data_IF_118899950769
#
_entry.id   IF_118899950769
#
_cell.length_a   1.000
_cell.length_b   1.000
_cell.length_c   1.000
_cell.angle_alpha   90.00
_cell.angle_beta   90.00
_cell.angle_gamma   90.00
#
_symmetry.space_group_name_H-M   'P 1'
#
loop_
_entity.id
_entity.type
_entity.pdbx_description
1 polymer ?
#
# COMPACT_ATOMS: atom_id res chain seq x y z
N UNK A 1 -6.30 83.99 0.53
CA UNK A 1 -6.14 83.07 1.74
C UNK A 1 -7.17 81.53 1.58
N UNK A 2 -7.00 80.58 1.27
CA UNK A 2 -8.04 79.65 1.52
C UNK A 2 -7.43 78.30 1.46
N UNK A 3 -7.46 77.76 2.65
CA UNK A 3 -7.17 76.26 3.29
C UNK A 3 -7.83 75.63 2.24
N UNK A 4 -6.76 74.47 1.64
CA UNK A 4 -7.63 73.02 1.25
C UNK A 4 -7.25 71.61 1.84
N UNK A 5 -7.98 71.04 2.62
CA UNK A 5 -8.23 70.14 3.46
C UNK A 5 -7.52 68.79 2.67
N UNK A 6 -6.56 68.27 3.31
CA UNK A 6 -6.10 66.86 2.58
C UNK A 6 -6.85 65.84 3.62
N UNK A 7 -7.49 64.75 2.63
CA UNK A 7 -8.20 63.69 3.11
C UNK A 7 -7.06 62.47 2.94
N UNK A 8 -7.04 61.85 4.28
CA UNK A 8 -6.14 60.77 4.05
C UNK A 8 -6.86 59.77 4.36
N UNK A 9 -6.57 58.41 3.33
CA UNK A 9 -7.15 57.31 3.09
C UNK A 9 -6.46 56.55 4.20
N UNK A 10 -6.45 55.81 4.88
CA UNK A 10 -6.08 54.57 5.49
C UNK A 10 -6.60 53.71 4.55
N UNK A 11 -5.98 52.54 4.09
CA UNK A 11 -6.82 51.44 3.47
C UNK A 11 -5.90 50.41 4.89
N UNK A 12 -7.17 50.00 4.88
CA UNK A 12 -6.94 48.48 6.22
C UNK A 12 -6.68 47.32 5.36
N UNK A 13 -5.88 46.82 5.35
CA UNK A 13 -5.09 45.01 5.11
C UNK A 13 -5.65 44.38 6.16
N UNK A 14 -6.50 43.94 5.51
CA UNK A 14 -7.20 42.55 6.37
C UNK A 14 -6.38 41.50 5.96
N UNK A 15 -5.90 41.08 6.84
CA UNK A 15 -4.69 39.91 6.85
C UNK A 15 -5.90 38.50 7.00
N UNK A 16 -6.12 37.90 6.49
CA UNK A 16 -6.71 37.12 6.73
C UNK A 16 -5.77 35.77 6.66
N UNK A 17 -5.56 34.79 8.35
CA UNK A 17 -4.96 34.41 8.42
C UNK A 17 -6.05 32.78 8.23
N UNK A 18 -5.64 32.45 7.14
CA UNK A 18 -6.45 31.45 6.96
C UNK A 18 -5.64 30.02 7.64
N UNK A 19 -6.22 29.60 8.57
CA UNK A 19 -6.07 28.26 9.70
C UNK A 19 -6.19 26.93 9.18
N UNK A 20 -4.85 26.38 8.47
CA UNK A 20 -5.51 25.00 8.15
C UNK A 20 -5.96 24.17 9.19
N UNK A 21 -7.18 23.92 9.43
CA UNK A 21 -7.61 23.05 10.06
C UNK A 21 -7.13 21.80 9.80
N UNK A 22 -6.09 20.77 10.58
CA UNK A 22 -5.23 19.48 10.05
C UNK A 22 -6.70 18.82 9.52
N UNK A 23 -6.55 18.34 8.59
CA UNK A 23 -7.26 17.32 7.99
C UNK A 23 -6.72 16.56 8.54
N UNK A 24 -8.12 15.77 9.12
CA UNK A 24 -7.81 14.40 9.34
C UNK A 24 -6.99 13.12 8.65
N UNK A 25 -6.25 12.90 8.36
CA UNK A 25 -5.76 12.20 7.47
C UNK A 25 -7.21 10.96 8.00
N UNK A 26 -6.87 10.27 6.91
CA UNK A 26 -7.95 9.00 6.59
C UNK A 26 -6.93 7.73 7.22
N UNK A 27 -7.47 7.54 8.23
CA UNK A 27 -6.54 6.12 8.71
C UNK A 27 -6.91 4.69 7.74
N UNK A 28 -6.28 4.41 7.22
CA UNK A 28 -6.15 2.81 6.30
C UNK A 28 -5.34 2.27 6.97
N UNK A 29 -5.08 1.63 8.35
CA UNK A 29 -4.01 0.58 8.22
C UNK A 29 -4.93 -0.47 9.03
N UNK A 30 -4.41 -1.58 8.85
CA UNK A 30 -5.19 -3.11 8.86
C UNK A 30 -5.07 -3.02 10.68
N UNK A 31 -5.48 -1.92 11.31
CA UNK A 31 -5.34 -2.14 12.65
C UNK A 31 -4.79 -3.11 13.53
N UNK A 32 -5.21 -3.71 14.09
CA UNK A 32 -5.14 -4.77 15.01
C UNK A 32 -4.36 -6.10 14.42
N UNK A 33 -4.32 -6.39 12.73
CA UNK A 33 -3.59 -7.24 12.14
C UNK A 33 -2.39 -7.50 12.12
N UNK A 34 -1.79 -6.88 12.44
CA UNK A 34 -0.28 -6.84 12.92
C UNK A 34 0.40 -5.55 11.54
N UNK A 35 1.81 -5.84 11.73
CA UNK A 35 2.70 -5.26 11.07
C UNK A 35 4.34 -5.95 10.90
N UNK A 36 4.98 -5.66 10.33
CA UNK A 36 6.62 -6.40 10.13
C UNK A 36 7.25 -5.67 11.41
N UNK A 37 8.12 -6.71 11.85
CA UNK A 37 8.66 -6.36 13.12
C UNK A 37 10.22 -5.23 12.30
N UNK A 38 10.20 -4.42 13.65
CA UNK A 38 11.83 -3.92 12.90
C UNK A 38 12.88 -4.60 14.23
N UNK A 39 14.19 -4.99 13.35
CA UNK A 39 15.11 -5.86 13.64
C UNK A 39 16.07 -5.15 14.96
N UNK A 40 16.40 -3.72 14.15
CA UNK A 40 17.67 -3.38 14.68
C UNK A 40 17.21 -1.73 14.22
N UNK A 41 16.48 -1.04 15.43
CA UNK A 41 16.39 0.70 15.36
C UNK A 41 17.65 1.15 15.52
N UNK A 42 17.50 2.66 14.32
CA UNK A 42 16.63 3.01 13.71
C UNK A 42 16.29 2.60 12.33
N UNK A 43 16.45 0.93 11.82
CA UNK A 43 16.65 0.63 10.56
C UNK A 43 15.20 0.01 9.96
N UNK A 44 15.06 0.64 9.01
CA UNK A 44 13.47 0.57 8.23
C UNK A 44 13.14 -1.53 8.80
N UNK A 45 11.90 -1.48 8.94
CA UNK A 45 11.51 -3.04 8.25
C UNK A 45 11.57 -3.29 7.44
N UNK A 46 11.75 -5.04 7.54
CA UNK A 46 12.33 -5.32 6.21
C UNK A 46 11.06 -6.84 5.87
N UNK A 47 11.36 -6.36 4.34
CA UNK A 47 9.77 -7.28 3.83
C UNK A 47 10.56 -8.10 2.70
N UNK A 48 10.50 -9.73 2.47
CA UNK A 48 10.51 -9.88 1.18
C UNK A 48 9.57 -10.56 0.43
N UNK A 49 9.28 -9.91 -0.77
CA UNK A 49 8.38 -10.17 -1.49
C UNK A 49 8.54 -11.96 -2.78
N UNK A 50 8.84 -13.13 -2.20
CA UNK A 50 9.02 -14.36 -2.97
C UNK A 50 8.26 -14.65 -4.33
N UNK A 51 8.45 -14.01 -5.23
CA UNK A 51 7.13 -14.31 -6.41
C UNK A 51 7.39 -15.65 -6.86
N UNK A 52 6.48 -16.25 -7.03
CA UNK A 52 6.15 -17.33 -7.51
C UNK A 52 5.22 -17.38 -9.21
N UNK A 53 4.78 -15.72 -9.32
CA UNK A 53 3.82 -15.56 -10.33
C UNK A 53 3.69 -16.06 -11.80
N UNK A 54 4.90 -15.87 -12.51
CA UNK A 54 5.91 -15.81 -13.28
C UNK A 54 5.17 -14.43 -13.80
N UNK A 55 5.64 -13.96 -15.45
CA UNK A 55 5.84 -13.13 -16.36
C UNK A 55 4.24 -11.75 -16.54
N UNK A 56 3.15 -13.04 -16.42
CA UNK A 56 1.35 -12.34 -15.94
C UNK A 56 1.43 -11.03 -15.45
N UNK A 57 2.02 -11.22 -14.24
CA UNK A 57 2.25 -10.28 -12.91
C UNK A 57 3.23 -8.90 -12.86
N UNK A 58 2.60 -8.38 -12.63
CA UNK A 58 4.25 -6.80 -12.34
C UNK A 58 4.43 -6.99 -11.02
N UNK A 59 4.69 -8.09 -10.57
CA UNK A 59 5.09 -8.46 -8.68
C UNK A 59 6.59 -7.32 -8.65
N UNK A 60 7.24 -7.78 -8.99
CA UNK A 60 8.79 -6.51 -9.04
C UNK A 60 8.57 -4.96 -9.55
N UNK A 61 7.85 -4.35 -10.44
CA UNK A 61 7.19 -3.14 -10.59
C UNK A 61 6.67 -2.68 -9.61
N UNK A 62 5.87 -3.60 -8.65
CA UNK A 62 4.84 -2.78 -7.73
C UNK A 62 5.84 -3.09 -6.36
N UNK A 63 6.67 -4.17 -6.23
CA UNK A 63 7.96 -4.45 -4.42
C UNK A 63 8.78 -2.66 -5.13
N UNK A 64 9.06 -2.88 -6.07
CA UNK A 64 9.63 -1.11 -6.26
C UNK A 64 9.08 -0.19 -5.77
N UNK A 65 7.93 0.10 -5.97
CA UNK A 65 7.28 1.19 -5.65
C UNK A 65 7.16 1.27 -4.43
N UNK A 66 6.71 -0.16 -3.50
CA UNK A 66 6.76 0.61 -2.19
C UNK A 66 7.87 0.35 -1.73
N UNK A 67 9.09 -0.14 -1.94
CA UNK A 67 10.21 0.10 -1.51
C UNK A 67 10.87 2.01 -0.80
N UNK A 68 10.09 2.56 -2.43
CA UNK A 68 10.25 4.27 -2.29
C UNK A 68 10.05 4.43 -0.59
N UNK A 69 8.96 3.73 0.26
CA UNK A 69 9.06 3.96 1.59
C UNK A 69 10.06 4.32 2.44
N UNK A 70 10.19 5.27 3.11
CA UNK A 70 11.68 5.46 4.13
C UNK A 70 11.53 4.71 5.60
N UNK A 71 10.12 3.78 6.15
CA UNK A 71 10.82 2.86 7.27
C UNK A 71 10.22 1.59 7.09
N UNK A 72 10.26 1.19 5.73
CA UNK A 72 9.98 0.08 5.35
C UNK A 72 11.34 -0.56 3.77
N UNK A 73 12.25 -1.50 4.32
CA UNK A 73 13.02 -2.01 2.82
C UNK A 73 12.14 -3.22 2.60
N UNK A 74 11.68 -2.90 1.19
CA UNK A 74 10.88 -4.09 -0.04
C UNK A 74 11.82 -4.89 -0.55
N UNK A 75 12.46 -5.65 -0.52
CA UNK A 75 13.01 -7.01 -1.36
C UNK A 75 12.04 -7.56 -1.77
N UNK A 76 12.49 -7.74 -3.42
CA UNK A 76 12.02 -8.69 -4.41
C UNK A 76 12.86 -9.66 -5.13
N UNK A 77 12.16 -11.25 -4.95
CA UNK A 77 13.45 -12.49 -5.53
C UNK A 77 12.04 -13.13 -6.42
N UNK A 78 12.59 -13.61 -7.47
CA UNK A 78 12.34 -14.82 -7.97
C UNK A 78 12.00 -15.97 -7.40
N UNK A 79 11.11 -16.81 -7.13
CA UNK A 79 11.24 -18.20 -6.56
C UNK A 79 12.05 -18.93 -7.42
N UNK A 80 12.80 -19.32 -7.15
CA UNK A 80 14.15 -20.59 -7.73
C UNK A 80 13.92 -21.71 -6.67
N UNK A 81 14.57 -22.87 -7.17
CA UNK A 81 14.64 -24.14 -6.01
C UNK A 81 14.95 -23.88 -4.92
N UNK A 82 15.78 -23.09 -5.15
CA UNK A 82 16.04 -23.02 -3.24
C UNK A 82 15.77 -21.96 -2.76
N UNK A 83 15.09 -20.91 -3.34
CA UNK A 83 14.39 -19.97 -2.41
C UNK A 83 13.93 -20.63 -1.54
N UNK A 84 13.95 -19.54 -0.11
CA UNK A 84 13.40 -20.08 0.95
C UNK A 84 12.20 -18.59 1.44
N UNK A 85 11.48 -18.92 2.04
CA UNK A 85 10.69 -17.64 2.51
C UNK A 85 10.39 -17.87 4.11
N UNK A 86 11.71 -17.52 4.80
CA UNK A 86 11.89 -17.24 6.43
C UNK A 86 10.70 -15.94 6.72
N UNK A 87 11.06 -15.93 7.77
CA UNK A 87 10.59 -15.08 8.94
C UNK A 87 9.65 -13.63 8.27
N UNK A 88 10.71 -12.95 7.36
CA UNK A 88 9.89 -11.56 6.83
C UNK A 88 10.22 -11.79 5.42
N UNK A 89 9.32 -12.38 4.83
CA UNK A 89 8.83 -13.04 3.48
C UNK A 89 7.30 -13.62 3.32
N UNK A 90 6.87 -12.53 2.40
CA UNK A 90 5.55 -12.70 1.48
C UNK A 90 5.51 -14.07 0.37
N UNK A 91 5.16 -14.69 0.24
CA UNK A 91 5.06 -15.96 -0.86
C UNK A 91 3.83 -15.08 -1.75
N UNK A 92 4.28 -14.87 -2.85
CA UNK A 92 3.38 -13.76 -4.00
C UNK A 92 3.10 -15.49 -5.15
N UNK A 93 1.71 -15.51 -5.39
CA UNK A 93 1.67 -16.75 -6.17
C UNK A 93 -0.04 -16.56 -7.16
N UNK A 94 0.27 -17.02 -7.82
CA UNK A 94 -1.13 -17.08 -9.33
C UNK A 94 -1.47 -18.20 -9.01
N UNK A 95 -3.11 -18.20 -8.54
CA UNK A 95 -3.77 -19.45 -8.27
C UNK A 95 -5.01 -19.51 -9.33
N UNK A 96 -4.61 -20.70 -9.70
CA UNK A 96 -6.47 -20.77 -10.48
C UNK A 96 -7.81 -21.24 -9.82
N UNK A 97 -8.58 -21.43 -10.09
CA UNK A 97 -10.03 -21.66 -9.43
C UNK A 97 -10.35 -22.61 -8.68
N UNK A 98 -9.56 -23.35 -9.27
CA UNK A 98 -9.75 -25.37 -8.72
C UNK A 98 -8.70 -25.16 -7.53
N UNK A 99 -7.86 -24.52 -7.51
CA UNK A 99 -6.80 -24.21 -6.21
C UNK A 99 -7.24 -23.64 -5.30
N UNK A 100 -7.98 -22.25 -5.24
CA UNK A 100 -8.96 -21.42 -4.92
C UNK A 100 -10.15 -21.01 -5.07
N UNK A 101 -11.70 -21.49 -4.94
CA UNK A 101 -12.29 -21.12 -5.14
C UNK A 101 -12.79 -19.86 -4.97
N UNK A 102 -12.29 -18.76 -4.07
CA UNK A 102 -13.02 -17.37 -4.04
C UNK A 102 -12.46 -16.74 -5.16
N UNK A 103 -11.93 -17.14 -6.26
CA UNK A 103 -11.48 -16.77 -7.40
C UNK A 103 -12.14 -16.70 -8.76
N UNK A 104 -13.02 -17.70 -8.63
CA UNK A 104 -13.88 -17.75 -10.06
C UNK A 104 -13.40 -17.77 -11.36
N UNK A 105 -14.25 -18.29 -11.88
CA UNK A 105 -13.85 -18.16 -13.54
C UNK A 105 -13.64 -17.06 -14.01
N UNK A 106 -12.64 -16.58 -15.61
CA UNK A 106 -12.84 -15.28 -16.52
C UNK A 106 -12.80 -13.96 -15.42
N UNK A 107 -11.80 -13.69 -13.56
CA UNK A 107 -11.75 -12.91 -13.26
C UNK A 107 -13.02 -12.26 -12.43
N UNK A 108 -13.99 -13.32 -12.32
CA UNK A 108 -15.10 -12.77 -11.97
C UNK A 108 -15.20 -12.71 -9.93
N UNK A 109 -14.55 -13.48 -9.63
CA UNK A 109 -14.79 -13.58 -7.97
C UNK A 109 -13.95 -12.39 -7.54
N UNK A 110 -12.59 -12.76 -6.42
CA UNK A 110 -11.91 -11.82 -5.94
C UNK A 110 -10.46 -11.73 -7.23
N UNK A 111 -9.82 -10.65 -7.02
CA UNK A 111 -9.01 -11.25 -8.03
C UNK A 111 -7.27 -11.15 -7.65
N UNK A 112 -7.88 -10.71 -6.44
CA UNK A 112 -5.80 -10.81 -5.19
C UNK A 112 -6.70 -11.05 -3.80
N UNK A 113 -5.66 -11.48 -2.90
CA UNK A 113 -6.23 -11.15 -1.86
C UNK A 113 -5.02 -11.67 -0.39
N UNK A 114 -4.55 -11.21 0.34
CA UNK A 114 -3.00 -11.04 1.45
C UNK A 114 -3.96 -12.38 1.96
N UNK A 115 -2.89 -13.38 2.59
CA UNK A 115 -3.54 -13.80 3.69
C UNK A 115 -1.61 -14.16 4.92
N UNK A 116 -2.31 -13.83 6.10
CA UNK A 116 -1.55 -13.84 6.96
C UNK A 116 -1.98 -15.43 8.12
N UNK A 117 -0.74 -15.62 8.71
CA UNK A 117 -1.04 -16.34 10.30
C UNK A 117 -1.20 -15.03 11.10
N UNK A 118 -1.86 -15.86 12.49
CA UNK A 118 -1.91 -14.78 13.65
C UNK A 118 -0.65 -14.18 13.93
N UNK A 119 -1.02 -13.03 14.02
CA UNK A 119 0.29 -12.50 14.52
C UNK A 119 1.07 -12.42 16.04
N UNK A 120 2.20 -12.23 16.33
CA UNK A 120 2.47 -12.30 18.24
C UNK A 120 1.85 -11.31 18.85
N UNK A 121 2.26 -11.78 20.11
CA UNK A 121 1.45 -10.82 21.33
C UNK A 121 1.92 -9.36 20.84
N UNK A 122 2.83 -9.04 20.23
CA UNK A 122 2.87 -8.08 20.06
C UNK A 122 2.67 -7.33 18.44
N UNK A 123 2.03 -8.23 17.90
CA UNK A 123 1.08 -7.37 16.63
C UNK A 123 2.07 -7.97 16.12
N UNK A 124 3.46 -8.55 15.76
CA UNK A 124 4.49 -8.63 14.66
C UNK A 124 3.94 -10.16 13.37
N UNK A 125 4.13 -9.87 12.91
CA UNK A 125 4.00 -10.61 11.76
C UNK A 125 5.13 -12.03 11.40
N UNK A 126 4.71 -13.35 11.78
CA UNK A 126 5.40 -14.46 11.51
C UNK A 126 5.78 -15.34 10.17
N UNK A 127 5.65 -16.17 10.40
CA UNK A 127 6.37 -17.28 8.84
C UNK A 127 5.00 -17.80 7.96
N UNK A 128 5.14 -17.51 7.06
CA UNK A 128 3.80 -18.67 5.92
C UNK A 128 2.94 -17.02 5.31
N UNK A 129 2.83 -15.82 5.06
CA UNK A 129 2.29 -14.91 4.57
C UNK A 129 2.41 -15.28 3.22
N UNK A 130 1.03 -14.70 2.93
CA UNK A 130 1.28 -15.52 1.50
C UNK A 130 0.60 -14.30 0.59
N UNK A 131 0.48 -13.66 -0.84
CA UNK A 131 -0.58 -12.63 -1.61
C UNK A 131 -0.32 -14.06 -2.42
N UNK A 132 -1.90 -13.63 -2.90
CA UNK A 132 -2.73 -14.59 -3.85
C UNK A 132 -3.32 -13.84 -5.06
N UNK A 133 -3.08 -14.53 -5.91
CA UNK A 133 -3.77 -13.47 -7.22
C UNK A 133 -4.77 -14.74 -7.91
N UNK A 134 -5.50 -14.06 -9.22
CA UNK A 134 -6.24 -14.60 -9.38
C UNK A 134 -5.85 -14.89 -10.92
N UNK A 135 -5.80 -16.14 -11.08
CA UNK A 135 -4.54 -16.73 -12.77
C UNK A 135 -5.60 -16.19 -13.86
N UNK A 136 -7.13 -16.33 -13.65
CA UNK A 136 -8.00 -16.42 -14.49
C UNK A 136 -8.14 -15.12 -14.84
N UNK A 137 -7.41 -13.92 -14.18
CA UNK A 137 -7.14 -12.13 -14.39
C UNK A 137 -6.19 -12.26 -15.43
N UNK A 138 -5.72 -13.06 -15.89
CA UNK A 138 -4.12 -12.92 -16.75
C UNK A 138 -4.32 -12.34 -18.04
N UNK A 139 -5.74 -12.89 -18.46
CA UNK A 139 -5.81 -11.66 -19.91
C UNK A 139 -6.61 -10.59 -19.65
N UNK A 140 -6.61 -10.03 -18.48
CA UNK A 140 -7.09 -8.56 -17.90
C UNK A 140 -5.75 -7.77 -18.54
N UNK A 141 -6.16 -6.37 -18.78
CA UNK A 141 -5.12 -5.20 -19.34
C UNK A 141 -3.95 -5.30 -18.43
N UNK A 142 -3.02 -4.83 -18.74
CA UNK A 142 -1.99 -4.91 -17.97
C UNK A 142 -2.03 -3.35 -16.69
N UNK A 143 -2.68 -2.45 -16.83
CA UNK A 143 -2.68 -1.55 -15.83
C UNK A 143 -3.44 -2.55 -14.52
N UNK A 144 -4.67 -3.25 -14.93
CA UNK A 144 -5.68 -4.11 -13.81
C UNK A 144 -4.86 -4.58 -13.05
N UNK A 145 -3.99 -5.45 -13.73
CA UNK A 145 -3.06 -6.35 -13.12
C UNK A 145 -2.09 -5.55 -12.21
N UNK A 146 -1.64 -4.15 -12.38
CA UNK A 146 -0.51 -3.50 -11.62
C UNK A 146 -1.38 -2.96 -10.66
N UNK A 147 -2.54 -2.97 -10.58
CA UNK A 147 -3.22 -2.41 -9.52
C UNK A 147 -3.64 -3.28 -8.47
N UNK A 148 -4.36 -4.38 -9.42
CA UNK A 148 -4.42 -5.81 -8.33
C UNK A 148 -2.79 -5.79 -7.90
N UNK A 149 -1.91 -6.18 -7.81
CA UNK A 149 -0.56 -6.10 -7.37
C UNK A 149 -0.06 -5.16 -6.50
N UNK A 150 -0.73 -3.62 -6.47
CA UNK A 150 -0.25 -3.02 -5.98
C UNK A 150 -1.17 -2.90 -4.21
N UNK A 151 -2.12 -3.52 -4.75
CA UNK A 151 -3.50 -3.47 -3.38
C UNK A 151 -2.71 -4.33 -2.99
N UNK A 152 -2.63 -5.39 -3.10
CA UNK A 152 -2.27 -6.56 -2.24
C UNK A 152 -0.79 -6.88 -1.63
N UNK A 153 0.32 -6.05 -2.41
CA UNK A 153 1.66 -5.89 -1.62
C UNK A 153 1.04 -4.80 -0.85
N UNK A 154 -0.07 -3.94 -0.73
CA UNK A 154 -0.23 -2.98 0.02
C UNK A 154 -0.65 -3.61 1.43
N UNK A 155 -1.49 -4.47 1.30
CA UNK A 155 -1.82 -5.31 2.47
C UNK A 155 -1.12 -5.96 3.27
N UNK A 156 0.05 -6.87 2.53
CA UNK A 156 1.03 -7.58 3.20
C UNK A 156 1.90 -6.72 3.64
N UNK A 157 2.15 -5.28 3.50
CA UNK A 157 2.70 -3.93 4.44
C UNK A 157 2.37 -3.56 5.55
N UNK A 158 0.88 -3.86 6.04
CA UNK A 158 -0.17 -3.17 7.05
C UNK A 158 -1.06 -2.54 6.46
N UNK A 159 -1.26 -2.07 5.30
CA UNK A 159 -2.49 -1.20 5.09
C UNK A 159 -3.89 -1.95 4.45
N UNK A 160 -4.43 -1.42 5.09
CA UNK A 160 -6.09 -1.51 5.11
C UNK A 160 -6.59 -0.52 3.24
N UNK A 161 -7.49 -1.11 3.28
CA UNK A 161 -8.82 -0.25 1.93
C UNK A 161 -8.34 1.40 2.53
N UNK A 162 -8.50 1.94 0.88
CA UNK A 162 -8.45 3.39 1.29
C UNK A 162 -10.21 3.43 0.57
N UNK A 163 -10.66 4.50 0.79
CA UNK A 163 -11.91 5.14 0.83
C UNK A 163 -12.08 5.47 -1.02
N UNK A 164 -10.66 6.55 -1.63
CA UNK A 164 -10.42 7.26 -2.35
C UNK A 164 -9.89 5.83 -3.37
N UNK A 165 -10.32 6.78 -4.85
CA UNK A 165 -10.63 5.77 -6.09
C UNK A 165 -9.32 6.22 -6.53
N UNK A 166 -8.71 7.02 -6.11
CA UNK A 166 -7.30 7.29 -6.93
C UNK A 166 -5.87 6.17 -6.38
N UNK A 167 -6.63 5.70 -4.92
CA UNK A 167 -5.06 5.11 -4.24
C UNK A 167 -5.24 3.36 -5.06
N UNK A 168 -4.04 2.73 -4.91
CA UNK A 168 -3.88 1.86 -5.17
C UNK A 168 -4.92 0.87 -4.17
N UNK A 169 -4.87 1.08 -3.16
CA UNK A 169 -5.66 0.10 -1.76
C UNK A 169 -7.21 1.40 -2.15
N UNK A 170 -7.62 1.00 -3.06
CA UNK A 170 -8.94 1.24 -3.29
C UNK A 170 -9.53 -0.09 -3.73
N UNK A 171 -10.55 -1.15 -3.07
CA UNK A 171 -11.08 -1.84 -3.11
C UNK A 171 -11.11 -2.68 -4.04
N UNK A 172 -11.34 -1.96 -5.14
CA UNK A 172 -11.76 -2.55 -6.37
C UNK A 172 -10.64 -1.48 -7.41
N UNK A 173 -10.54 -2.77 -8.10
CA UNK A 173 -9.18 -2.41 -9.22
C UNK A 173 -9.63 -1.82 -10.39
N UNK A 174 -10.84 -1.80 -10.59
CA UNK A 174 -11.56 -1.14 -11.88
C UNK A 174 -11.46 0.02 -11.72
N UNK A 175 -10.22 0.72 -11.85
CA UNK A 175 -9.96 1.92 -11.75
C UNK A 175 -9.29 2.97 -10.55
N UNK A 176 -8.71 1.83 -10.11
CA UNK A 176 -7.71 1.92 -8.55
C UNK A 176 -6.29 2.37 -9.45
N UNK A 177 -5.68 3.64 -8.51
CA UNK A 177 -4.44 3.81 -9.19
C UNK A 177 -3.34 2.07 -9.27
N UNK A 178 -2.38 2.24 -10.09
CA UNK A 178 -1.51 1.30 -10.21
C UNK A 178 -0.48 1.41 -9.54
N UNK A 179 0.01 2.35 -8.85
CA UNK A 179 1.17 2.30 -7.69
C UNK A 179 0.47 3.16 -6.61
N UNK A 180 1.18 2.86 -5.32
CA UNK A 180 0.86 3.68 -4.27
C UNK A 180 1.15 5.08 -4.56
N UNK A 181 0.08 6.29 -3.62
CA UNK A 181 0.72 7.31 -3.30
C UNK A 181 1.01 7.63 -2.08
N UNK A 182 1.03 9.50 -2.02
CA UNK A 182 1.59 9.96 -0.72
C UNK A 182 0.96 9.38 0.40
N UNK A 183 -0.02 9.54 0.45
CA UNK A 183 -1.14 8.81 1.20
C UNK A 183 -0.64 7.66 2.24
N UNK A 184 -0.11 6.49 0.97
CA UNK A 184 -0.29 5.44 1.40
C UNK A 184 1.74 5.18 2.29
N UNK A 185 2.52 6.39 1.28
CA UNK A 185 3.65 6.32 2.18
C UNK A 185 3.64 7.30 3.37
N UNK A 186 3.06 7.96 3.60
CA UNK A 186 2.86 8.47 5.12
C UNK A 186 2.25 8.26 6.13
N UNK A 187 1.38 6.65 5.44
CA UNK A 187 0.45 5.49 6.54
C UNK A 187 2.24 4.29 6.92
N UNK A 188 2.65 4.06 6.05
CA UNK A 188 4.06 3.37 6.40
C UNK A 188 5.07 4.16 6.80
N UNK A 189 5.21 5.00 7.01
CA UNK A 189 6.25 6.40 7.60
C UNK A 189 6.27 6.32 8.97
N UNK A 190 4.90 7.27 8.91
CA UNK A 190 4.21 7.96 10.04
C UNK A 190 2.90 7.15 11.19
N UNK A 191 3.13 6.24 10.65
CA UNK A 191 1.70 5.51 11.46
C UNK A 191 2.06 4.09 11.96
N UNK A 192 2.37 3.15 10.69
CA UNK A 192 2.58 2.23 10.90
C UNK A 192 4.31 1.45 11.40
N UNK A 193 5.25 2.23 10.48
CA UNK A 193 6.48 1.99 10.87
C UNK A 193 7.31 2.77 11.72
N UNK A 194 6.25 3.78 12.30
CA UNK A 194 6.83 5.00 13.00
C UNK A 194 7.16 4.60 14.24
N UNK A 195 8.34 4.07 14.70
CA UNK A 195 8.84 3.46 15.80
C UNK A 195 9.97 4.28 16.33
#
# INVERSE_FOLDING_TARGET
MSYSRGLFTVVLAAVMVLTAAPVGQADNRLGNYGHWKVRDFPAPARVKFLDHTGTPWPVHDAAIKWDEAANIDVDWEVAGAYSNCGAECVRVRALANDEDPLFGPNCTGAAGYWTNYAPDASYHWGEGNEVRLNRSCNSESGSYKKAIVCHELGHALGLDHSSSTGSCMYKYAGGAASTPGEHQYNMLDSVIYDH
#
